data_IF_777707477285
#
_entry.id   IF_777707477285
#
_cell.length_a   1.000
_cell.length_b   1.000
_cell.length_c   1.000
_cell.angle_alpha   90.00
_cell.angle_beta   90.00
_cell.angle_gamma   90.00
#
_symmetry.space_group_name_H-M   'P 1'
#
loop_
_entity.id
_entity.type
_entity.pdbx_description
1 polymer ?
#
# COMPACT_ATOMS: atom_id res chain seq x y z
N UNK A 1 14.46 16.20 -33.12
CA UNK A 1 14.11 16.06 -31.61
C UNK A 1 13.39 15.85 -30.94
N UNK A 2 13.13 14.08 -30.33
CA UNK A 2 12.22 13.66 -30.02
C UNK A 2 11.37 14.24 -28.80
N UNK A 3 9.98 14.30 -29.08
CA UNK A 3 9.22 15.13 -27.69
C UNK A 3 8.95 14.16 -26.70
N UNK A 4 9.47 14.90 -25.31
CA UNK A 4 9.77 14.22 -24.45
C UNK A 4 8.04 13.11 -24.20
N UNK A 5 8.03 12.25 -23.18
CA UNK A 5 7.05 11.58 -22.73
C UNK A 5 6.34 12.48 -21.40
N UNK A 6 5.11 12.57 -20.79
CA UNK A 6 5.21 13.41 -19.86
C UNK A 6 5.55 12.91 -18.63
N UNK A 7 5.59 12.74 -17.83
CA UNK A 7 6.57 12.06 -16.50
C UNK A 7 5.51 12.53 -14.87
N UNK A 8 5.90 11.23 -14.69
CA UNK A 8 5.05 11.28 -13.03
C UNK A 8 6.13 11.38 -12.21
N UNK A 9 6.15 11.34 -10.97
CA UNK A 9 7.44 11.14 -9.68
C UNK A 9 6.97 9.32 -8.92
N UNK A 10 6.40 8.87 -9.90
CA UNK A 10 6.07 7.63 -8.90
C UNK A 10 7.00 6.69 -8.83
N UNK A 11 7.29 5.90 -7.71
CA UNK A 11 8.48 4.78 -7.14
C UNK A 11 7.32 3.73 -6.39
N UNK A 12 7.53 2.32 -7.18
CA UNK A 12 6.45 1.09 -6.03
C UNK A 12 6.80 0.39 -7.07
N UNK A 13 5.47 -0.46 -6.51
CA UNK A 13 5.14 -1.94 -6.84
C UNK A 13 4.48 -1.81 -8.30
N UNK A 14 4.32 -2.81 -9.55
CA UNK A 14 3.32 -2.28 -10.67
C UNK A 14 2.41 -3.30 -10.03
N UNK A 15 0.92 -2.96 -10.95
CA UNK A 15 0.05 -3.94 -11.36
C UNK A 15 -0.70 -4.22 -12.91
N UNK A 16 0.43 -3.69 -13.46
CA UNK A 16 0.49 -4.06 -14.94
C UNK A 16 -0.28 -2.87 -15.77
N UNK A 17 -1.07 -1.52 -14.99
CA UNK A 17 -1.70 -0.76 -15.34
C UNK A 17 -1.40 0.87 -14.71
N UNK A 18 -0.88 0.47 -13.25
CA UNK A 18 -0.84 1.33 -12.28
C UNK A 18 0.66 1.10 -11.66
N UNK A 19 1.51 1.95 -11.39
CA UNK A 19 2.29 2.06 -10.59
C UNK A 19 1.95 2.87 -8.92
N UNK A 20 2.40 1.80 -7.81
CA UNK A 20 1.44 2.62 -6.88
C UNK A 20 2.83 2.33 -5.69
N UNK A 21 2.81 3.18 -4.33
CA UNK A 21 2.86 3.03 -3.11
C UNK A 21 1.45 2.86 -1.89
N UNK A 22 1.39 2.80 -0.61
CA UNK A 22 0.29 3.24 -0.17
C UNK A 22 -0.10 4.47 0.13
N UNK A 23 0.38 5.22 -0.47
CA UNK A 23 -0.02 6.62 -1.21
C UNK A 23 0.27 7.68 -1.97
N UNK A 24 0.73 6.64 -3.20
CA UNK A 24 0.68 7.24 -4.79
C UNK A 24 0.01 6.01 -5.63
N UNK A 25 -0.32 6.41 -6.32
CA UNK A 25 -0.61 5.86 -8.11
C UNK A 25 -0.47 6.34 -8.94
N UNK A 26 0.31 5.66 -10.13
CA UNK A 26 0.26 6.39 -11.16
C UNK A 26 0.52 5.68 -11.94
N UNK A 27 -0.01 6.30 -13.62
CA UNK A 27 -0.21 5.74 -14.86
C UNK A 27 0.79 6.50 -15.81
N UNK A 28 1.02 5.75 -16.90
CA UNK A 28 1.99 6.11 -18.29
C UNK A 28 0.92 5.77 -19.52
N UNK A 29 0.25 6.73 -20.09
CA UNK A 29 -0.07 5.52 -21.92
C UNK A 29 0.72 6.47 -22.48
N UNK A 30 1.93 5.80 -23.21
CA UNK A 30 2.46 6.75 -24.53
C UNK A 30 1.34 6.13 -25.84
N UNK A 31 0.25 5.66 -26.03
CA UNK A 31 0.30 5.26 -27.21
C UNK A 31 -1.22 5.56 -27.81
N UNK A 32 -2.00 6.97 -27.13
CA UNK A 32 -2.41 7.77 -27.14
C UNK A 32 -3.20 8.28 -29.13
N UNK A 33 -3.89 7.50 -29.89
CA UNK A 33 -3.85 7.79 -30.93
C UNK A 33 -5.06 8.69 -31.75
N UNK A 34 -4.62 9.49 -32.66
CA UNK A 34 -6.07 10.49 -33.24
C UNK A 34 -5.66 10.55 -34.35
N UNK A 35 -6.93 9.89 -35.13
CA UNK A 35 -7.05 10.57 -37.19
C UNK A 35 -7.81 11.41 -37.39
N UNK A 36 -7.81 12.02 -38.03
CA UNK A 36 -8.72 13.22 -38.65
C UNK A 36 -8.90 12.66 -40.01
N UNK A 37 -10.33 12.99 -40.96
CA UNK A 37 -10.61 12.50 -42.10
C UNK A 37 -11.36 13.77 -42.32
N UNK A 38 -11.72 13.83 -43.59
CA UNK A 38 -12.32 14.47 -44.53
C UNK A 38 -13.90 14.14 -44.70
N UNK A 39 -14.53 14.72 -44.98
CA UNK A 39 -16.03 14.33 -45.22
C UNK A 39 -16.48 13.25 -46.24
N UNK A 40 -15.70 12.80 -46.49
CA UNK A 40 -15.50 11.73 -47.66
C UNK A 40 -14.78 10.92 -47.36
N UNK A 41 -14.45 10.69 -46.07
CA UNK A 41 -13.83 9.40 -45.33
C UNK A 41 -12.32 9.21 -46.12
N UNK A 42 -12.38 10.00 -46.16
CA UNK A 42 -10.79 10.08 -46.54
C UNK A 42 -9.71 10.57 -45.52
N UNK A 43 -8.67 9.24 -45.13
CA UNK A 43 -7.41 10.26 -43.65
C UNK A 43 -6.88 11.33 -44.24
N UNK A 44 -6.91 12.62 -43.27
CA UNK A 44 -6.34 13.94 -43.85
C UNK A 44 -5.36 13.90 -42.73
N UNK A 45 -5.09 13.36 -41.79
CA UNK A 45 -4.55 13.35 -40.85
C UNK A 45 -4.03 12.43 -39.70
N UNK A 46 -2.98 12.08 -38.73
CA UNK A 46 -2.80 11.69 -37.88
C UNK A 46 -2.02 12.13 -36.71
N UNK A 47 -2.44 12.16 -35.20
CA UNK A 47 -1.85 12.23 -33.90
C UNK A 47 -1.43 11.21 -33.12
N UNK A 48 -0.32 11.18 -32.04
CA UNK A 48 -0.17 10.34 -31.43
C UNK A 48 0.13 11.42 -29.87
N UNK A 49 -0.56 11.07 -28.93
CA UNK A 49 -0.24 11.50 -27.83
C UNK A 49 -0.01 10.74 -27.11
N UNK A 50 1.05 11.01 -25.54
CA UNK A 50 1.07 10.13 -24.37
C UNK A 50 0.01 10.74 -23.47
N UNK A 51 0.05 10.06 -22.20
CA UNK A 51 -0.84 10.56 -21.06
C UNK A 51 0.27 10.18 -19.86
N UNK A 52 -0.51 11.05 -18.87
CA UNK A 52 0.64 10.56 -17.50
C UNK A 52 -0.43 11.53 -16.27
N UNK A 53 -0.87 10.25 -15.43
CA UNK A 53 -1.26 10.31 -14.35
C UNK A 53 -0.67 10.16 -12.80
N UNK A 54 -0.66 11.32 -11.72
CA UNK A 54 -0.41 10.75 -10.61
C UNK A 54 -1.28 10.70 -9.60
N UNK A 55 -1.92 10.21 -8.72
CA UNK A 55 -2.65 10.63 -7.63
C UNK A 55 -1.81 10.61 -6.27
N UNK A 56 -1.87 11.68 -5.72
CA UNK A 56 -0.96 11.99 -4.29
C UNK A 56 -1.85 11.80 -3.04
N UNK A 57 -1.75 10.83 -2.07
CA UNK A 57 -2.78 10.82 -1.19
C UNK A 57 -1.85 10.68 0.33
N UNK A 58 -2.90 11.02 1.58
CA UNK A 58 -1.89 11.51 2.63
C UNK A 58 -2.45 11.00 3.59
N UNK A 59 -2.17 10.06 4.31
CA UNK A 59 -2.66 9.06 5.82
C UNK A 59 -3.18 10.12 7.35
N UNK A 60 -3.18 11.49 6.75
CA UNK A 60 -3.19 12.39 7.62
C UNK A 60 -4.65 13.60 6.72
N UNK A 61 -4.59 13.48 5.84
CA UNK A 61 -5.71 14.49 5.37
C UNK A 61 -6.50 13.84 4.19
N UNK A 62 -7.56 14.07 4.93
CA UNK A 62 -8.93 13.76 3.85
C UNK A 62 -8.75 13.86 2.18
N UNK A 63 -7.90 15.05 1.36
CA UNK A 63 -7.65 15.21 0.52
C UNK A 63 -6.51 14.24 -0.45
N UNK A 64 -7.00 14.83 -1.49
CA UNK A 64 -6.68 13.89 -2.93
C UNK A 64 -5.80 14.72 -3.89
N UNK A 65 -4.38 14.63 -4.48
CA UNK A 65 -4.41 15.74 -5.27
C UNK A 65 -3.88 14.84 -6.46
N UNK A 66 -4.50 14.98 -7.36
CA UNK A 66 -4.75 14.33 -8.88
C UNK A 66 -3.69 15.61 -9.86
N UNK A 67 -2.50 14.94 -10.62
CA UNK A 67 -1.74 15.61 -11.65
C UNK A 67 -1.94 14.94 -12.69
N UNK A 68 -2.64 15.65 -13.59
CA UNK A 68 -2.82 14.48 -14.91
C UNK A 68 -2.20 15.64 -16.31
N UNK A 69 -1.49 14.98 -16.95
CA UNK A 69 -0.85 15.24 -18.14
C UNK A 69 -1.19 14.85 -19.86
N UNK A 70 -1.30 16.12 -20.78
CA UNK A 70 -1.42 15.19 -22.29
C UNK A 70 -0.35 16.10 -23.00
N UNK A 71 0.50 15.06 -23.75
CA UNK A 71 1.57 15.45 -24.34
C UNK A 71 1.04 15.24 -25.73
N UNK A 72 1.35 15.93 -26.95
CA UNK A 72 1.20 15.69 -28.78
C UNK A 72 2.79 15.59 -28.88
N UNK A 73 2.98 13.98 -28.83
CA UNK A 73 4.10 13.38 -29.37
C UNK A 73 4.71 13.70 -30.68
N UNK A 74 3.74 13.06 -31.78
CA UNK A 74 4.08 13.51 -33.21
C UNK A 74 2.81 13.63 -33.87
N UNK A 75 2.83 14.20 -35.37
CA UNK A 75 1.73 14.46 -36.32
C UNK A 75 2.14 13.82 -37.14
N UNK A 76 1.70 13.56 -38.53
CA UNK A 76 1.38 13.35 -39.82
C UNK A 76 0.15 13.99 -40.64
N UNK A 77 0.41 14.40 -41.88
CA UNK A 77 -0.45 14.72 -42.67
C UNK A 77 -0.71 16.65 -41.64
N UNK A 78 -2.39 16.55 -42.22
CA UNK A 78 -3.02 17.72 -41.76
C UNK A 78 -3.88 17.47 -41.03
N UNK A 79 -3.76 18.39 -39.58
CA UNK A 79 -4.59 18.35 -38.47
C UNK A 79 -5.99 19.42 -39.02
N UNK A 80 -7.10 19.33 -38.36
CA UNK A 80 -7.69 20.55 -38.39
C UNK A 80 -7.11 21.26 -37.44
N UNK A 81 -8.01 22.43 -37.92
CA UNK A 81 -7.79 24.01 -37.12
C UNK A 81 -8.65 24.10 -36.09
N UNK A 82 -7.82 24.29 -35.07
CA UNK A 82 -8.71 24.46 -33.20
C UNK A 82 -8.50 22.86 -32.99
N UNK A 83 -7.72 21.92 -33.45
CA UNK A 83 -7.55 20.80 -32.45
C UNK A 83 -7.15 20.85 -31.38
N UNK A 84 -8.37 20.00 -30.07
CA UNK A 84 -8.56 20.65 -28.81
C UNK A 84 -8.60 19.10 -28.00
N UNK A 85 -8.27 19.40 -26.70
CA UNK A 85 -8.40 17.83 -25.95
C UNK A 85 -9.32 18.46 -24.76
N UNK A 86 -10.83 17.64 -24.25
CA UNK A 86 -11.10 17.78 -23.00
C UNK A 86 -11.07 16.31 -22.31
N UNK A 87 -10.86 16.59 -20.86
CA UNK A 87 -10.84 15.95 -19.49
C UNK A 87 -11.37 15.90 -18.36
N UNK A 88 -11.69 14.68 -18.44
CA UNK A 88 -13.04 14.58 -17.43
C UNK A 88 -12.61 13.72 -16.27
N UNK A 89 -12.98 13.87 -15.01
CA UNK A 89 -12.15 12.18 -13.88
C UNK A 89 -13.81 12.75 -13.22
N UNK A 90 -13.99 11.48 -13.27
CA UNK A 90 -15.48 11.17 -12.55
C UNK A 90 -15.66 10.25 -11.91
N UNK A 91 -16.36 9.79 -10.56
CA UNK A 91 -16.00 9.34 -9.17
C UNK A 91 -17.14 8.25 -9.52
N UNK A 92 -16.87 7.02 -9.33
CA UNK A 92 -17.94 5.65 -8.68
C UNK A 92 -18.71 5.79 -8.31
N UNK A 93 -18.48 6.26 -6.75
CA UNK A 93 -18.89 6.57 -5.63
C UNK A 93 -18.89 7.91 -4.64
N UNK A 94 -20.04 8.11 -3.57
CA UNK A 94 -20.11 9.21 -3.21
C UNK A 94 -19.12 10.25 -3.00
N UNK A 95 -18.51 10.89 -3.96
CA UNK A 95 -17.66 11.62 -3.81
C UNK A 95 -17.79 13.14 -4.22
N UNK A 96 -17.43 14.30 -3.68
CA UNK A 96 -17.73 15.42 -4.13
C UNK A 96 -16.35 16.17 -4.61
N UNK A 97 -16.54 16.92 -5.55
CA UNK A 97 -17.42 16.65 -6.90
C UNK A 97 -16.98 15.74 -7.59
N UNK A 98 -18.64 14.98 -8.18
CA UNK A 98 -18.79 13.70 -8.52
C UNK A 98 -17.92 13.52 -10.01
N UNK A 99 -17.65 14.66 -10.56
CA UNK A 99 -16.89 15.15 -11.62
C UNK A 99 -16.49 16.39 -11.74
N UNK A 100 -14.85 15.94 -11.97
CA UNK A 100 -13.91 17.67 -12.04
C UNK A 100 -13.35 17.60 -13.86
N UNK A 101 -13.84 18.40 -14.64
CA UNK A 101 -13.52 18.90 -15.69
C UNK A 101 -12.01 20.01 -15.66
N UNK A 102 -10.98 18.90 -16.29
CA UNK A 102 -9.74 19.53 -15.77
C UNK A 102 -9.43 20.11 -17.01
N UNK A 103 -9.59 20.10 -18.58
CA UNK A 103 -9.67 21.02 -19.67
C UNK A 103 -11.20 20.65 -20.43
N UNK A 104 -11.48 21.71 -20.87
CA UNK A 104 -12.81 21.70 -22.10
C UNK A 104 -12.35 22.54 -23.13
N UNK A 105 -12.05 21.80 -24.29
CA UNK A 105 -11.81 22.14 -25.65
C UNK A 105 -9.99 23.31 -25.46
N UNK A 106 -9.41 22.33 -24.48
CA UNK A 106 -8.63 23.15 -24.70
C UNK A 106 -7.29 22.92 -25.74
N UNK A 107 -6.83 24.05 -26.56
CA UNK A 107 -6.09 23.71 -27.62
C UNK A 107 -4.73 22.84 -27.67
N UNK A 108 -4.19 21.97 -28.30
CA UNK A 108 -3.15 21.81 -28.61
C UNK A 108 -2.21 21.35 -29.56
N UNK A 109 -1.18 21.25 -29.58
CA UNK A 109 -0.33 21.07 -30.55
C UNK A 109 0.77 20.35 -30.41
N UNK A 110 1.28 19.88 -31.46
CA UNK A 110 2.84 19.54 -31.77
C UNK A 110 4.09 19.89 -30.31
N UNK A 111 4.50 18.94 -29.89
CA UNK A 111 5.67 18.88 -28.71
C UNK A 111 4.55 19.97 -27.64
N UNK A 112 3.47 20.42 -27.27
CA UNK A 112 2.83 20.92 -26.54
C UNK A 112 2.03 19.63 -24.89
N UNK A 113 3.06 19.93 -23.69
CA UNK A 113 2.38 19.50 -22.97
C UNK A 113 1.75 20.59 -21.70
N UNK A 114 0.02 19.53 -21.62
CA UNK A 114 -0.77 19.98 -21.02
C UNK A 114 -0.99 19.81 -20.16
N UNK A 115 -0.10 20.79 -18.60
CA UNK A 115 -0.08 19.84 -17.21
C UNK A 115 -1.22 20.90 -16.59
N UNK A 116 -2.07 19.76 -15.74
CA UNK A 116 -2.97 19.77 -14.70
C UNK A 116 -3.08 19.33 -13.21
N UNK A 117 -2.77 20.27 -12.33
CA UNK A 117 -2.68 19.57 -10.65
C UNK A 117 -4.13 20.28 -9.94
N UNK A 118 -5.22 19.31 -9.55
CA UNK A 118 -6.05 19.98 -8.65
C UNK A 118 -6.23 18.71 -7.35
N UNK A 119 -6.31 19.70 -6.39
CA UNK A 119 -6.83 18.47 -5.06
C UNK A 119 -8.05 18.59 -4.71
N UNK A 120 -8.63 17.22 -4.40
CA UNK A 120 -10.28 17.41 -4.11
C UNK A 120 -10.01 16.96 -2.52
N UNK A 121 -11.18 17.28 -1.75
CA UNK A 121 -11.38 16.93 -0.02
C UNK A 121 -12.77 15.52 -0.41
N UNK A 122 -11.97 14.54 0.18
CA UNK A 122 -13.20 13.53 0.56
C UNK A 122 -13.85 13.93 1.88
N UNK A 123 -15.73 13.12 1.73
CA UNK A 123 -16.31 13.36 2.52
C UNK A 123 -16.52 12.10 2.90
N UNK A 124 -16.06 11.65 3.59
CA UNK A 124 -16.66 9.87 3.85
C UNK A 124 -17.73 9.49 4.85
N UNK A 125 -18.69 9.33 4.43
CA UNK A 125 -20.05 9.15 4.84
C UNK A 125 -20.10 7.66 5.93
N UNK A 126 -19.27 6.69 5.77
CA UNK A 126 -19.19 5.71 6.44
C UNK A 126 -16.93 5.57 6.83
N UNK A 127 -17.11 4.39 8.03
CA UNK A 127 -16.17 4.19 8.09
C UNK A 127 -14.67 4.44 7.65
N UNK A 128 -14.89 3.57 6.32
CA UNK A 128 -14.18 3.47 5.53
C UNK A 128 -15.01 3.47 4.00
N UNK A 129 -14.50 4.76 3.25
CA UNK A 129 -15.27 5.24 1.82
C UNK A 129 -14.30 4.53 1.08
N UNK A 130 -14.62 3.64 -0.08
CA UNK A 130 -13.51 3.50 -1.03
C UNK A 130 -14.37 4.59 -2.52
N UNK A 131 -13.58 4.41 -3.22
CA UNK A 131 -13.67 5.68 -4.03
C UNK A 131 -12.97 5.20 -5.75
N UNK A 132 -13.44 4.49 -6.97
CA UNK A 132 -13.02 4.14 -7.98
C UNK A 132 -13.06 5.70 -8.85
N UNK A 133 -12.06 6.08 -9.35
CA UNK A 133 -11.70 6.88 -10.54
C UNK A 133 -11.74 6.51 -12.18
N UNK A 134 -13.03 7.16 -12.79
CA UNK A 134 -13.32 6.54 -13.82
C UNK A 134 -12.60 7.89 -14.77
N UNK A 135 -12.17 7.87 -15.94
CA UNK A 135 -11.55 8.91 -16.71
C UNK A 135 -12.11 8.90 -18.44
N UNK A 136 -12.34 10.22 -18.75
CA UNK A 136 -12.60 10.39 -19.63
C UNK A 136 -11.99 11.32 -21.00
N UNK A 137 -10.80 11.02 -22.04
CA UNK A 137 -10.60 12.04 -22.89
C UNK A 137 -11.02 12.57 -24.45
N UNK A 138 -11.63 13.73 -25.00
CA UNK A 138 -11.96 13.91 -25.67
C UNK A 138 -10.99 14.80 -26.49
N UNK A 139 -10.35 14.21 -27.77
CA UNK A 139 -9.78 15.03 -28.71
C UNK A 139 -11.05 14.94 -29.97
N UNK A 140 -10.79 16.19 -30.75
CA UNK A 140 -11.23 16.16 -31.74
C UNK A 140 -11.29 17.78 -31.83
N UNK A 141 -12.13 18.67 -32.54
CA UNK A 141 -12.01 20.20 -32.89
C UNK A 141 -13.35 20.73 -33.15
N UNK A 142 -13.94 22.22 -32.91
CA UNK A 142 -15.24 22.32 -33.02
C UNK A 142 -16.27 22.09 -34.49
N UNK A 143 -15.61 22.31 -35.49
CA UNK A 143 -16.05 21.68 -36.90
C UNK A 143 -16.35 20.49 -37.19
N UNK A 144 -15.20 19.75 -36.02
CA UNK A 144 -15.23 17.68 -36.86
C UNK A 144 -16.65 17.13 -36.02
N UNK A 145 -16.91 16.10 -37.39
CA UNK A 145 -17.75 15.19 -36.67
C UNK A 145 -16.85 14.33 -35.86
N UNK A 146 -17.35 13.87 -34.80
CA UNK A 146 -16.43 13.07 -33.80
C UNK A 146 -16.57 11.62 -34.33
N UNK A 147 -15.90 10.68 -34.97
CA UNK A 147 -15.92 9.50 -35.44
C UNK A 147 -15.64 8.18 -34.56
N UNK A 148 -15.32 9.15 -33.36
CA UNK A 148 -14.72 7.75 -32.26
C UNK A 148 -15.09 8.43 -31.21
N UNK A 149 -15.84 7.16 -30.10
CA UNK A 149 -16.49 7.94 -28.87
C UNK A 149 -14.89 8.18 -28.08
N UNK A 150 -15.60 8.78 -27.13
CA UNK A 150 -13.97 9.45 -25.81
C UNK A 150 -13.63 7.98 -25.43
N UNK A 151 -11.88 8.64 -25.56
CA UNK A 151 -11.16 7.53 -24.51
C UNK A 151 -11.40 7.00 -23.27
N UNK A 152 -11.54 5.99 -23.12
CA UNK A 152 -11.85 6.26 -21.24
C UNK A 152 -11.33 4.61 -20.98
N UNK A 153 -10.81 4.99 -19.06
CA UNK A 153 -10.16 4.24 -18.72
C UNK A 153 -10.30 4.44 -17.22
N UNK A 154 -9.84 3.68 -16.27
CA UNK A 154 -10.18 3.53 -14.70
C UNK A 154 -9.06 2.77 -13.79
N UNK A 155 -9.57 1.97 -12.82
CA UNK A 155 -8.76 1.40 -11.92
C UNK A 155 -8.16 1.94 -10.90
N UNK A 156 -7.90 3.22 -11.00
CA UNK A 156 -7.53 4.08 -9.94
C UNK A 156 -8.52 3.83 -8.61
N UNK A 157 -7.94 3.42 -7.51
CA UNK A 157 -8.84 3.37 -6.26
C UNK A 157 -8.27 4.13 -5.11
N UNK A 158 -9.05 4.77 -4.65
CA UNK A 158 -8.53 5.35 -3.47
C UNK A 158 -9.24 4.96 -2.03
N UNK A 159 -9.02 4.46 -1.15
CA UNK A 159 -9.90 4.37 0.10
C UNK A 159 -9.50 5.54 0.98
N UNK A 160 -10.34 6.26 1.49
CA UNK A 160 -10.60 7.77 3.06
C UNK A 160 -11.19 7.15 3.75
N UNK A 161 -10.54 7.61 4.88
CA UNK A 161 -10.76 6.81 5.89
C UNK A 161 -11.51 8.14 7.17
N UNK A 162 -12.18 8.09 7.84
CA UNK A 162 -12.98 8.80 8.80
C UNK A 162 -12.62 8.45 9.98
N UNK A 163 -12.41 9.12 10.99
CA UNK A 163 -12.00 8.78 12.78
C UNK A 163 -12.11 7.66 13.04
N UNK A 164 -13.46 6.39 12.35
CA UNK A 164 -13.66 5.63 12.84
C UNK A 164 -13.20 4.44 12.42
N UNK A 165 -12.36 4.30 11.64
CA UNK A 165 -11.48 3.24 10.66
C UNK A 165 -10.20 3.15 11.44
N UNK A 166 -9.62 4.06 12.11
CA UNK A 166 -8.33 3.92 13.12
C UNK A 166 -8.66 5.47 13.89
N UNK A 167 -8.67 4.42 14.78
CA UNK A 167 -8.57 6.44 16.03
C UNK A 167 -8.32 7.08 15.95
N UNK A 168 -8.47 7.98 15.94
CA UNK A 168 -7.79 9.74 16.05
C UNK A 168 -7.12 9.76 14.47
N UNK A 169 -7.68 9.02 13.55
CA UNK A 169 -6.78 9.42 12.20
C UNK A 169 -8.25 9.64 11.26
N UNK A 170 -8.07 10.81 10.37
CA UNK A 170 -8.64 10.63 8.94
C UNK A 170 -7.63 11.27 7.79
N UNK A 171 -8.07 10.32 6.84
CA UNK A 171 -6.28 10.09 5.65
C UNK A 171 -7.07 9.23 4.53
N UNK A 172 -6.45 9.54 3.92
CA UNK A 172 -6.48 8.29 2.46
C UNK A 172 -5.42 7.48 1.84
N UNK A 173 -5.55 6.15 1.25
CA UNK A 173 -4.50 5.60 1.08
C UNK A 173 -4.85 4.56 -0.09
N UNK A 174 -4.37 4.30 -1.28
CA UNK A 174 -4.12 3.10 -2.22
C UNK A 174 -4.32 1.62 -1.79
N UNK A 175 -5.71 1.57 -1.82
CA UNK A 175 -6.31 0.24 -0.93
C UNK A 175 -5.66 -1.00 -1.41
N UNK A 176 -5.37 -1.41 -2.21
CA UNK A 176 -4.86 -2.48 -2.84
C UNK A 176 -2.91 -3.27 -2.99
N UNK A 177 -2.63 -1.90 -2.39
CA UNK A 177 -1.22 -1.64 -2.15
C UNK A 177 -0.95 -2.24 -0.83
N UNK A 178 -0.02 -3.31 -1.40
CA UNK A 178 0.13 -3.83 0.23
C UNK A 178 1.60 -3.52 0.85
N UNK A 179 1.58 -3.10 2.22
CA UNK A 179 2.93 -1.90 2.90
C UNK A 179 3.60 -2.75 3.48
N UNK A 180 4.91 -2.49 3.78
CA UNK A 180 5.94 -3.72 4.54
C UNK A 180 6.05 -2.80 6.12
N UNK A 181 6.49 -3.39 6.77
CA UNK A 181 6.46 -3.19 8.17
C UNK A 181 7.90 -3.24 8.19
N UNK A 182 8.76 -2.53 8.04
CA UNK A 182 10.47 -2.33 8.37
C UNK A 182 11.05 -2.91 9.48
N UNK A 183 11.32 -3.94 10.24
CA UNK A 183 11.71 -3.87 11.59
C UNK A 183 13.20 -4.00 11.61
N UNK A 184 14.32 -3.06 11.88
CA UNK A 184 15.70 -3.02 11.75
C UNK A 184 16.21 -4.05 13.16
N UNK A 185 17.31 -4.77 12.89
CA UNK A 185 17.56 -5.79 14.06
C UNK A 185 18.89 -4.81 14.97
N UNK A 186 19.48 -3.95 14.49
CA UNK A 186 19.97 -2.87 15.11
C UNK A 186 19.10 -2.33 16.35
N UNK A 187 18.10 -1.95 16.15
CA UNK A 187 17.21 -1.32 16.51
C UNK A 187 15.98 -2.30 17.73
N UNK A 188 15.65 -3.92 17.62
CA UNK A 188 14.97 -4.63 17.76
C UNK A 188 15.57 -6.28 18.37
N UNK A 189 16.61 -6.26 17.78
CA UNK A 189 17.85 -7.49 18.44
C UNK A 189 16.84 -8.66 18.19
N UNK A 190 16.85 -9.41 19.79
CA UNK A 190 16.24 -11.03 19.72
C UNK A 190 14.43 -10.88 19.03
N UNK A 191 14.11 -9.71 19.44
CA UNK A 191 12.76 -9.95 18.69
C UNK A 191 12.99 -9.47 17.26
N UNK A 192 13.29 -8.78 16.87
CA UNK A 192 13.64 -8.71 14.95
C UNK A 192 14.77 -10.44 14.24
N UNK A 193 15.33 -10.91 14.84
CA UNK A 193 16.28 -11.91 14.82
C UNK A 193 14.80 -13.33 15.22
N UNK A 194 14.04 -13.45 16.48
CA UNK A 194 12.75 -14.49 16.17
C UNK A 194 11.60 -14.12 15.71
N UNK A 195 11.26 -12.92 14.81
CA UNK A 195 10.40 -12.84 13.63
C UNK A 195 11.31 -13.32 11.92
N UNK A 196 12.60 -13.12 12.12
CA UNK A 196 13.15 -13.42 10.77
C UNK A 196 13.39 -15.30 11.04
N UNK A 197 13.89 -15.51 12.08
CA UNK A 197 13.99 -17.27 12.24
C UNK A 197 12.44 -17.93 12.05
N UNK A 198 11.29 -16.91 12.44
CA UNK A 198 10.28 -17.57 12.19
C UNK A 198 9.40 -17.27 10.54
N UNK A 199 10.12 -16.50 10.07
CA UNK A 199 9.65 -16.76 8.49
C UNK A 199 10.87 -17.53 7.77
N UNK A 200 11.67 -17.90 8.48
CA UNK A 200 12.63 -18.87 7.67
C UNK A 200 12.59 -20.09 7.66
N UNK A 201 12.07 -20.46 8.87
CA UNK A 201 12.10 -22.01 9.78
C UNK A 201 10.40 -22.49 9.75
N UNK A 202 9.39 -21.66 9.90
CA UNK A 202 8.32 -22.28 10.02
C UNK A 202 7.59 -22.36 8.43
N UNK A 203 6.53 -23.67 8.40
CA UNK A 203 6.27 -23.71 7.48
C UNK A 203 5.40 -22.38 6.88
N UNK A 204 4.43 -21.43 7.28
CA UNK A 204 3.33 -20.29 7.04
C UNK A 204 4.38 -19.28 6.43
N UNK A 205 5.81 -19.13 6.79
CA UNK A 205 6.58 -18.07 6.18
C UNK A 205 5.83 -16.60 6.58
N UNK A 206 4.66 -16.63 7.36
CA UNK A 206 4.49 -15.27 7.57
C UNK A 206 5.20 -14.22 7.79
N UNK A 207 3.95 -12.98 6.68
CA UNK A 207 4.95 -12.10 6.02
C UNK A 207 5.93 -12.27 5.38
N UNK A 208 6.56 -12.88 5.07
CA UNK A 208 7.69 -12.57 3.95
C UNK A 208 7.21 -12.86 3.02
N UNK A 209 7.88 -11.63 1.87
CA UNK A 209 7.35 -11.59 0.52
C UNK A 209 8.15 -12.45 -0.22
N UNK A 210 7.38 -13.10 -0.94
CA UNK A 210 8.15 -13.79 -2.39
C UNK A 210 8.23 -15.24 -2.41
N UNK A 211 7.88 -15.79 -0.80
CA UNK A 211 8.38 -17.12 -0.33
C UNK A 211 6.70 -17.47 0.82
N UNK A 212 6.39 -16.35 1.37
CA UNK A 212 4.99 -16.76 2.21
C UNK A 212 3.68 -15.60 2.49
N UNK A 213 2.98 -15.70 2.98
CA UNK A 213 1.62 -14.58 2.83
C UNK A 213 1.91 -13.95 3.56
N UNK A 214 1.29 -12.54 3.34
CA UNK A 214 1.44 -11.44 4.12
C UNK A 214 0.40 -12.09 5.24
N UNK A 215 0.72 -11.34 6.45
CA UNK A 215 0.15 -10.79 7.23
C UNK A 215 -1.04 -10.05 7.09
N UNK A 216 -2.29 -10.05 7.73
CA UNK A 216 -3.99 -9.80 7.97
C UNK A 216 -3.61 -9.03 9.40
N UNK A 217 -4.07 -7.54 9.11
CA UNK A 217 -4.59 -7.09 10.27
C UNK A 217 -5.87 -7.38 10.96
N UNK A 218 -5.69 -7.35 12.53
CA UNK A 218 -6.94 -7.84 13.23
C UNK A 218 -7.24 -6.48 13.71
N UNK A 219 -8.43 -5.82 13.60
CA UNK A 219 -9.12 -5.10 14.21
C UNK A 219 -9.66 -4.98 15.49
N UNK A 220 -10.44 -5.99 15.56
CA UNK A 220 -10.75 -6.27 17.18
C UNK A 220 -9.97 -6.74 18.03
N UNK A 221 -10.42 -6.54 19.30
CA UNK A 221 -9.17 -5.77 20.62
C UNK A 221 -9.57 -7.07 20.97
N UNK A 222 -10.64 -8.29 21.45
CA UNK A 222 -11.18 -9.13 22.20
C UNK A 222 -10.54 -10.35 21.41
N UNK A 223 -10.42 -10.22 19.94
CA UNK A 223 -9.69 -11.03 19.61
C UNK A 223 -8.46 -11.77 19.62
N UNK A 224 -7.99 -10.26 19.59
CA UNK A 224 -6.25 -9.87 19.82
C UNK A 224 -6.10 -10.50 21.18
N UNK A 225 -6.91 -10.14 22.38
CA UNK A 225 -6.16 -10.40 23.53
C UNK A 225 -6.57 -11.99 23.53
N UNK A 226 -7.57 -12.83 22.31
CA UNK A 226 -8.08 -14.12 23.12
C UNK A 226 -6.56 -14.97 22.45
N UNK A 227 -6.20 -14.28 21.30
CA UNK A 227 -4.55 -14.62 20.57
C UNK A 227 -3.25 -14.24 21.31
N UNK A 228 -3.33 -13.45 21.90
CA UNK A 228 -2.29 -13.55 23.31
C UNK A 228 -2.35 -13.91 24.13
N UNK A 229 -3.78 -14.07 24.71
CA UNK A 229 -4.04 -15.28 25.65
C UNK A 229 -3.53 -16.74 25.19
N UNK A 230 -3.76 -17.12 24.34
CA UNK A 230 -3.38 -18.47 23.56
C UNK A 230 -2.28 -18.75 23.82
N UNK A 231 -1.47 -18.02 23.29
CA UNK A 231 0.46 -18.04 23.42
C UNK A 231 0.79 -18.10 24.43
N UNK A 232 0.68 -16.59 24.81
CA UNK A 232 1.48 -15.83 26.19
C UNK A 232 0.46 -15.85 27.17
N UNK A 233 -0.73 -16.05 27.69
CA UNK A 233 -1.20 -16.32 28.42
C UNK A 233 -0.33 -16.18 30.22
N UNK A 234 -1.07 -15.38 31.02
CA UNK A 234 0.10 -15.44 32.15
C UNK A 234 0.10 -17.08 33.14
N UNK A 235 -0.83 -17.89 32.95
CA UNK A 235 -0.97 -19.38 33.34
C UNK A 235 -0.18 -20.68 32.33
N UNK A 236 0.08 -19.89 30.86
CA UNK A 236 0.51 -20.54 30.16
C UNK A 236 2.30 -20.40 29.60
N UNK A 237 2.35 -19.18 30.48
CA UNK A 237 4.21 -18.89 30.13
C UNK A 237 5.22 -18.77 31.27
N UNK A 238 6.13 -19.40 31.98
CA UNK A 238 6.93 -19.29 32.71
C UNK A 238 8.10 -18.92 32.53
N UNK A 239 8.33 -17.61 33.10
CA UNK A 239 9.56 -16.68 32.61
C UNK A 239 11.33 -17.55 33.08
N UNK A 240 11.61 -17.51 32.26
CA UNK A 240 12.94 -17.44 32.30
C UNK A 240 14.07 -16.75 33.08
N UNK A 241 14.47 -17.29 34.10
CA UNK A 241 15.29 -16.43 35.04
C UNK A 241 16.32 -16.55 34.49
N UNK A 242 17.14 -16.55 32.99
CA UNK A 242 18.06 -15.84 32.34
C UNK A 242 17.36 -14.83 31.56
N UNK A 243 16.42 -14.60 31.47
CA UNK A 243 16.44 -13.28 30.48
C UNK A 243 15.94 -12.64 31.21
N UNK A 244 16.57 -11.67 31.21
CA UNK A 244 16.09 -9.78 31.50
C UNK A 244 15.02 -9.64 31.80
N UNK A 245 14.29 -9.08 32.87
CA UNK A 245 12.72 -9.01 32.43
C UNK A 245 12.15 -9.63 31.61
N UNK A 246 11.80 -10.68 31.34
CA UNK A 246 11.80 -12.22 30.94
C UNK A 246 10.05 -11.76 30.07
N UNK A 247 9.79 -11.67 29.16
CA UNK A 247 8.38 -11.39 28.34
C UNK A 247 8.29 -12.37 27.67
N UNK A 248 7.05 -12.65 27.24
CA UNK A 248 6.67 -13.76 26.22
C UNK A 248 6.33 -12.92 24.93
N UNK A 249 7.09 -13.46 24.24
CA UNK A 249 7.09 -12.90 22.54
C UNK A 249 6.48 -13.75 21.66
N UNK A 250 5.83 -12.86 20.55
CA UNK A 250 4.95 -14.08 19.94
C UNK A 250 4.72 -13.78 18.36
N UNK A 251 4.99 -14.43 17.66
CA UNK A 251 4.65 -14.23 16.00
C UNK A 251 4.19 -15.89 15.43
N UNK A 252 2.88 -15.48 14.60
CA UNK A 252 2.41 -14.23 13.98
C UNK A 252 1.98 -13.43 15.14
N UNK A 253 2.23 -11.69 15.08
CA UNK A 253 1.98 -10.63 16.07
C UNK A 253 0.38 -11.17 16.64
N UNK A 254 -0.14 -10.73 18.15
CA UNK A 254 -1.42 -10.60 18.28
C UNK A 254 -2.64 -10.15 17.48
N UNK A 255 -2.20 -8.83 17.30
CA UNK A 255 -2.69 -8.04 16.33
C UNK A 255 -3.38 -8.90 14.97
N UNK A 256 -3.01 -9.78 14.38
CA UNK A 256 -3.11 -10.45 13.17
C UNK A 256 -4.16 -11.46 13.04
N UNK A 257 -4.91 -12.19 11.95
CA UNK A 257 -5.16 -13.03 11.40
C UNK A 257 -4.68 -14.19 11.63
N UNK A 258 -3.46 -14.35 11.41
CA UNK A 258 -2.81 -15.85 11.55
C UNK A 258 -2.30 -16.16 12.72
N UNK A 259 -2.37 -15.33 14.03
CA UNK A 259 -2.08 -15.53 15.21
C UNK A 259 -2.68 -16.11 16.36
N UNK A 260 -2.36 -17.21 17.11
CA UNK A 260 -3.04 -17.96 18.03
C UNK A 260 -3.99 -18.11 17.88
N UNK A 261 -4.97 -17.89 18.68
CA UNK A 261 -6.71 -18.54 18.79
C UNK A 261 -7.66 -18.76 17.47
N UNK A 262 -7.34 -17.68 16.50
CA UNK A 262 -7.26 -17.84 14.96
C UNK A 262 -6.92 -18.33 14.09
N UNK A 263 -5.94 -18.86 14.77
CA UNK A 263 -4.85 -20.10 13.67
C UNK A 263 -5.02 -21.33 14.22
N UNK A 264 -6.01 -22.01 15.72
CA UNK A 264 -6.40 -22.86 16.04
C UNK A 264 -5.15 -23.46 16.40
N UNK A 265 -4.47 -22.30 18.01
CA UNK A 265 -3.08 -22.37 18.63
C UNK A 265 -4.29 -22.49 20.02
N UNK A 266 -4.18 -22.54 21.18
CA UNK A 266 -4.64 -22.95 22.18
C UNK A 266 -3.88 -23.18 23.57
N UNK A 267 -2.40 -23.21 23.43
CA UNK A 267 -1.16 -23.32 24.12
C UNK A 267 -0.18 -22.75 23.25
N UNK A 268 0.66 -21.92 23.85
CA UNK A 268 1.98 -21.68 23.22
C UNK A 268 3.21 -22.04 23.40
N UNK A 269 2.99 -23.87 23.86
CA UNK A 269 3.80 -24.83 23.71
C UNK A 269 3.71 -25.46 22.48
N UNK A 270 2.28 -25.15 21.98
CA UNK A 270 2.64 -25.89 20.80
C UNK A 270 3.16 -24.76 19.65
N UNK A 271 3.65 -23.99 20.02
CA UNK A 271 4.33 -22.33 19.35
C UNK A 271 6.21 -23.63 19.00
N UNK A 272 6.89 -22.89 17.88
CA UNK A 272 8.21 -22.95 18.18
C UNK A 272 8.86 -22.48 19.38
N UNK A 273 9.56 -22.94 20.38
CA UNK A 273 10.06 -22.01 21.56
C UNK A 273 11.59 -21.46 21.02
N UNK A 274 11.82 -20.09 21.42
CA UNK A 274 12.72 -19.92 21.31
C UNK A 274 13.22 -18.75 22.65
N UNK A 275 14.71 -18.64 22.59
CA UNK A 275 14.99 -17.99 24.07
C UNK A 275 16.44 -17.13 23.49
N UNK A 276 16.16 -15.88 24.06
CA UNK A 276 16.83 -14.57 23.71
C UNK A 276 18.36 -15.08 24.09
N UNK A 277 19.45 -14.74 23.06
CA UNK A 277 20.85 -14.83 23.60
C UNK A 277 21.31 -13.50 24.03
N UNK A 278 21.87 -13.61 25.44
CA UNK A 278 22.96 -12.34 26.09
C UNK A 278 24.38 -12.89 25.19
N UNK A 279 24.85 -11.68 24.43
CA UNK A 279 26.18 -11.59 24.33
C UNK A 279 27.04 -10.70 24.70
N UNK A 280 26.11 -9.23 25.44
CA UNK A 280 26.93 -8.29 26.32
C UNK A 280 25.83 -8.28 27.52
N UNK A 281 26.64 -7.76 28.86
CA UNK A 281 26.21 -7.57 29.93
C UNK A 281 25.66 -6.09 30.17
N UNK A 282 25.67 -5.28 29.03
CA UNK A 282 25.60 -3.63 29.63
C UNK A 282 24.02 -3.33 29.39
N UNK A 283 23.07 -4.31 29.42
CA UNK A 283 21.76 -4.31 29.93
C UNK A 283 20.65 -4.90 28.71
N UNK A 284 19.75 -4.33 28.75
CA UNK A 284 18.61 -4.58 27.60
C UNK A 284 18.71 -4.21 26.29
N UNK A 285 19.76 -3.85 25.75
CA UNK A 285 19.60 -3.48 24.40
C UNK A 285 19.68 -4.30 23.24
N UNK A 286 19.62 -3.96 22.34
CA UNK A 286 19.47 -4.82 20.96
C UNK A 286 21.33 -5.32 20.85
N UNK A 287 21.93 -4.83 20.95
CA UNK A 287 23.12 -4.83 20.98
C UNK A 287 23.68 -6.15 22.31
N UNK A 288 23.16 -6.26 23.23
CA UNK A 288 23.45 -7.22 24.15
C UNK A 288 22.46 -8.35 24.31
N UNK A 289 20.97 -8.12 23.26
CA UNK A 289 20.69 -9.62 22.91
C UNK A 289 20.23 -9.83 21.75
N UNK A 290 21.54 -10.01 20.67
CA UNK A 290 21.19 -9.56 19.02
C UNK A 290 20.37 -10.80 18.41
N UNK A 291 20.09 -12.38 19.03
CA UNK A 291 19.96 -13.33 18.40
C UNK A 291 19.13 -14.22 19.55
N UNK A 292 18.11 -15.17 19.03
CA UNK A 292 17.51 -16.06 19.65
C UNK A 292 17.85 -17.42 19.54
N UNK A 293 18.16 -18.54 19.74
CA UNK A 293 18.22 -19.44 20.02
C UNK A 293 16.91 -20.67 20.27
N UNK A 294 16.61 -21.39 19.82
CA UNK A 294 15.44 -22.89 19.28
C UNK A 294 15.84 -23.49 20.63
N UNK A 295 14.51 -23.23 21.50
CA UNK A 295 14.38 -24.27 22.80
C UNK A 295 13.52 -25.44 22.61
N UNK A 296 13.99 -26.89 22.70
CA UNK A 296 13.46 -28.13 22.34
C UNK A 296 13.24 -28.62 21.22
N UNK A 297 12.69 -29.40 21.11
CA UNK A 297 12.76 -29.69 19.56
C UNK A 297 11.53 -29.11 18.40
N UNK A 298 11.86 -28.51 17.46
CA UNK A 298 10.99 -27.72 16.43
C UNK A 298 11.02 -28.50 15.06
N UNK A 299 9.68 -28.25 14.73
CA UNK A 299 9.13 -29.39 13.42
C UNK A 299 9.32 -28.70 12.07
N UNK A 300 9.21 -27.05 12.79
CA UNK A 300 9.32 -26.50 11.30
C UNK A 300 7.57 -26.45 10.86
N UNK A 301 6.62 -26.73 11.44
CA UNK A 301 5.21 -27.15 11.32
C UNK A 301 4.51 -26.42 12.27
N UNK A 302 4.95 -25.82 13.19
CA UNK A 302 4.67 -25.10 13.87
C UNK A 302 3.70 -23.44 13.27
N UNK A 303 2.17 -23.29 14.21
CA UNK A 303 2.06 -22.59 13.77
C UNK A 303 2.48 -20.96 14.23
N UNK A 304 3.39 -20.68 14.70
CA UNK A 304 3.66 -19.64 15.80
C UNK A 304 5.21 -19.82 16.28
N UNK A 305 5.61 -19.40 16.56
CA UNK A 305 6.81 -18.93 17.77
C UNK A 305 6.39 -18.57 18.87
N UNK A 306 6.84 -18.75 20.06
CA UNK A 306 6.96 -18.07 21.06
C UNK A 306 8.38 -18.02 21.79
N UNK A 307 8.96 -16.33 22.18
CA UNK A 307 10.16 -15.85 22.47
C UNK A 307 10.13 -16.00 23.69
N UNK A 308 11.18 -16.23 24.80
CA UNK A 308 11.73 -15.40 25.99
C UNK A 308 12.32 -14.48 25.91
N UNK A 309 12.02 -13.25 25.55
CA UNK A 309 12.56 -12.00 24.90
C UNK A 309 12.40 -11.25 25.94
N UNK A 310 13.73 -10.27 25.78
CA UNK A 310 13.57 -8.80 27.24
C UNK A 310 12.79 -8.01 27.04
N UNK A 311 12.28 -7.36 28.15
CA UNK A 311 10.81 -6.37 27.87
C UNK A 311 11.12 -5.55 27.23
N UNK A 312 11.98 -5.00 27.34
CA UNK A 312 12.24 -3.64 26.28
C UNK A 312 12.07 -3.69 24.54
N UNK A 313 13.39 -4.95 24.20
CA UNK A 313 12.90 -5.13 22.95
C UNK A 313 11.30 -6.13 22.32
N UNK A 314 10.99 -6.73 22.72
CA UNK A 314 9.55 -7.32 23.06
C UNK A 314 8.28 -5.40 22.79
N UNK A 315 8.64 -5.09 23.87
CA UNK A 315 7.51 -3.86 23.52
C UNK A 315 8.03 -2.83 22.64
N UNK A 316 8.86 -2.67 21.96
CA UNK A 316 9.87 -1.33 21.09
C UNK A 316 8.94 -2.60 19.77
N UNK A 317 8.81 -3.48 19.39
CA UNK A 317 8.50 -4.46 18.21
C UNK A 317 6.59 -4.08 18.28
N UNK A 318 6.64 -4.72 19.58
CA UNK A 318 5.07 -3.79 19.21
C UNK A 318 4.49 -3.02 19.07
N UNK A 319 5.05 -1.77 19.66
CA UNK A 319 4.80 -0.29 19.80
C UNK A 319 5.10 -0.10 18.42
N UNK A 320 6.07 -0.72 17.51
CA UNK A 320 6.68 -0.31 16.27
C UNK A 320 5.52 -0.52 15.14
N UNK A 321 5.06 -2.06 15.29
CA UNK A 321 3.61 -2.52 14.93
C UNK A 321 2.93 -1.68 14.92
N UNK A 322 1.95 -1.53 16.07
CA UNK A 322 1.27 -0.23 16.51
C UNK A 322 0.96 0.82 15.56
N UNK A 323 2.00 1.71 15.20
CA UNK A 323 2.42 3.14 14.82
C UNK A 323 2.44 2.59 13.52
N UNK A 324 2.95 1.56 12.86
CA UNK A 324 3.20 1.28 11.31
C UNK A 324 1.31 1.09 11.12
N UNK A 325 0.70 0.38 11.55
CA UNK A 325 -0.92 0.39 11.95
C UNK A 325 -1.82 1.48 10.99
N UNK A 326 -1.23 2.95 12.23
CA UNK A 326 -2.06 4.00 12.05
C UNK A 326 -1.28 4.55 10.94
N UNK A 327 0.08 4.54 10.35
CA UNK A 327 0.80 5.05 9.46
C UNK A 327 0.55 5.00 8.17
N UNK A 328 0.27 3.38 7.93
CA UNK A 328 -0.02 3.33 6.97
C UNK A 328 -1.69 2.89 6.77
N UNK A 329 -2.33 3.28 7.63
CA UNK A 329 -3.99 3.29 7.60
C UNK A 329 -4.41 2.20 7.29
N UNK A 330 -3.99 0.82 7.79
CA UNK A 330 -4.48 -0.32 7.81
C UNK A 330 -6.03 -0.76 8.32
N UNK A 331 -6.85 -1.12 7.49
CA UNK A 331 -8.64 -1.35 7.88
C UNK A 331 -8.22 -2.95 8.07
N UNK A 332 -9.05 -3.74 8.94
CA UNK A 332 -9.41 -4.26 9.44
C UNK A 332 -9.45 -5.48 7.99
N UNK A 333 -8.49 -6.51 8.26
CA UNK A 333 -8.17 -7.93 7.53
C UNK A 333 -7.03 -6.85 6.06
N UNK A 334 -6.47 -5.53 6.21
CA UNK A 334 -5.72 -5.20 5.66
C UNK A 334 -4.75 -6.27 5.15
N UNK A 335 -3.88 -6.58 4.22
CA UNK A 335 -2.67 -7.55 4.48
C UNK A 335 -1.25 -6.56 4.57
N UNK A 336 -0.74 -6.81 4.93
CA UNK A 336 0.90 -6.51 5.03
C UNK A 336 1.91 -7.31 5.08
N UNK A 337 3.46 -6.53 4.48
CA UNK A 337 4.88 -7.40 4.65
C UNK A 337 5.59 -7.19 5.91
N UNK A 338 6.35 -8.29 6.25
CA UNK A 338 7.24 -7.89 7.39
C UNK A 338 8.63 -8.19 6.60
N UNK A 339 9.91 -6.81 7.17
CA UNK A 339 11.00 -7.32 6.67
C UNK A 339 11.50 -6.87 7.94
N UNK A 340 12.97 -7.70 7.92
CA UNK A 340 13.57 -7.68 8.85
C UNK A 340 15.03 -6.56 8.23
N UNK A 341 15.55 -5.73 8.50
CA UNK A 341 16.52 -5.22 8.07
C UNK A 341 18.04 -4.79 9.23
N UNK A 342 19.21 -4.94 8.39
CA UNK A 342 20.37 -5.12 8.81
C UNK A 342 20.68 -3.27 8.86
#
# INVERSE_FOLDING_TARGET
MDVPLPVNDCTGDEDGYWYATRTMQCQIDPNVKYSYYSSDNKLLGTALFATAQQLDLATKSLQRTETDQITMLSSTGTLPAGLSVSWTTSCSSPCAPGTTKLWTSAPISLGQNLKKTYTLTDQPSTGYDYIDLDYQLSIGSPDAIDLLPPITWGGAEVRCDNKISVADKAGCVVPWYTPTLQIPRSQYGSSADMLEWAQNNLSGHWGLRGTGQPLHRLKNSSQQASNRQAICGTSKFTKDPNVQDDTCDEFPFAGTYESGALNSVDHGKDCAQVTAVRADTSGNLAVDWPTVTPTGTVSGSEKCVRGHIPGALNSDVGSAYGVFVKDKLLADNDPFWLRITF
#
